data_IF_642859510459
#
_entry.id   IF_642859510459
#
_cell.length_a   1.000
_cell.length_b   1.000
_cell.length_c   1.000
_cell.angle_alpha   90.00
_cell.angle_beta   90.00
_cell.angle_gamma   90.00
#
_symmetry.space_group_name_H-M   'P 1'
#
loop_
_entity.id
_entity.type
_entity.pdbx_description
1 polymer ?
#
# COMPACT_ATOMS: atom_id res chain seq x y z
N UNK A 1 -13.88 2.27 -0.59
CA UNK A 1 -13.26 3.26 -0.28
C UNK A 1 -11.67 2.91 0.29
N UNK A 2 -10.78 3.07 0.46
CA UNK A 2 -9.02 2.37 0.64
C UNK A 2 -9.39 3.61 1.87
N UNK A 3 -9.83 3.54 3.32
CA UNK A 3 -9.78 4.31 4.30
C UNK A 3 -8.55 3.81 4.68
N UNK A 4 -7.95 5.73 5.02
CA UNK A 4 -6.54 5.23 5.89
C UNK A 4 -5.28 4.98 5.14
N UNK A 5 -5.39 5.14 3.95
CA UNK A 5 -4.83 4.58 2.51
C UNK A 5 -3.91 6.28 2.20
N UNK A 6 -2.44 6.14 2.53
CA UNK A 6 -2.01 7.80 1.70
C UNK A 6 -1.34 7.19 0.01
N UNK A 7 -0.91 8.38 -0.81
CA UNK A 7 -0.35 7.98 -1.42
C UNK A 7 0.54 7.26 -1.68
N UNK A 8 1.20 6.89 -1.11
CA UNK A 8 2.68 5.99 -0.74
C UNK A 8 1.77 4.19 -0.81
N UNK A 9 0.40 4.22 -0.15
CA UNK A 9 -0.13 2.81 -0.34
C UNK A 9 -0.70 2.76 -1.33
N UNK A 10 -0.80 3.97 -1.85
CA UNK A 10 -1.82 3.84 -3.58
C UNK A 10 -1.05 3.48 -4.43
N UNK A 11 0.00 4.07 -4.35
CA UNK A 11 1.36 3.95 -5.55
C UNK A 11 1.90 2.50 -5.55
N UNK A 12 2.23 1.96 -3.94
CA UNK A 12 2.18 0.19 -3.79
C UNK A 12 1.11 -0.65 -4.35
N UNK A 13 -0.12 -0.49 -4.33
CA UNK A 13 -1.45 -1.52 -4.75
C UNK A 13 -0.85 -0.80 -6.08
N UNK A 14 -0.95 0.25 -6.98
CA UNK A 14 -1.60 0.16 -7.85
C UNK A 14 0.16 -0.78 -8.80
N UNK A 15 1.09 -0.55 -7.79
CA UNK A 15 2.73 -1.62 -8.43
C UNK A 15 2.43 -2.62 -8.21
N UNK A 16 1.23 -3.39 -7.12
CA UNK A 16 1.06 -4.59 -7.44
C UNK A 16 0.05 -5.39 -8.53
N UNK A 17 -0.57 -4.25 -8.44
CA UNK A 17 -1.63 -4.83 -9.67
C UNK A 17 -1.00 -4.07 -11.42
N UNK A 18 0.25 -4.13 -11.45
CA UNK A 18 1.24 -3.43 -12.64
C UNK A 18 0.54 -2.67 -13.39
N UNK A 19 -0.13 -1.99 -12.45
CA UNK A 19 -0.45 -0.81 -13.50
C UNK A 19 0.53 0.24 -13.80
N UNK A 20 0.71 1.27 -15.17
CA UNK A 20 0.95 1.83 -15.59
C UNK A 20 1.03 3.20 -14.63
N UNK A 21 1.78 3.82 -14.12
CA UNK A 21 1.80 5.20 -13.29
C UNK A 21 2.62 6.12 -13.96
N UNK A 22 1.85 7.50 -14.36
CA UNK A 22 2.85 8.66 -13.72
C UNK A 22 3.28 8.82 -12.81
N UNK A 23 4.17 9.60 -12.49
CA UNK A 23 4.96 10.87 -11.45
C UNK A 23 4.10 11.58 -10.28
N UNK A 24 3.24 11.93 -11.54
CA UNK A 24 2.81 13.28 -11.76
C UNK A 24 1.20 12.95 -11.02
N UNK A 25 0.82 11.71 -11.08
CA UNK A 25 -0.34 11.14 -10.76
C UNK A 25 -1.18 11.87 -9.43
N UNK A 26 -2.05 12.63 -9.29
CA UNK A 26 -2.57 12.63 -8.20
C UNK A 26 -3.39 11.49 -7.10
N UNK A 27 -3.38 11.51 -5.99
CA UNK A 27 -4.50 10.43 -4.91
C UNK A 27 -5.46 10.44 -5.68
N UNK A 28 -6.45 10.82 -5.98
CA UNK A 28 -7.90 10.95 -6.92
C UNK A 28 -7.15 9.77 -8.22
N UNK A 29 -6.22 10.54 -8.70
CA UNK A 29 -6.30 9.58 -10.31
C UNK A 29 -5.70 8.52 -10.14
N UNK A 30 -4.48 7.85 -9.10
CA UNK A 30 -4.36 6.66 -8.48
C UNK A 30 -5.67 5.89 -7.94
N UNK A 31 -6.73 6.06 -7.03
CA UNK A 31 -7.56 5.54 -6.66
C UNK A 31 -8.39 5.32 -8.15
N UNK A 32 -8.89 6.35 -9.10
CA UNK A 32 -9.52 5.88 -10.35
C UNK A 32 -8.62 4.98 -11.26
N UNK A 33 -7.39 4.87 -11.17
CA UNK A 33 -6.82 4.03 -11.82
C UNK A 33 -7.00 2.28 -11.12
N UNK A 34 -6.74 2.50 -10.11
CA UNK A 34 -7.06 1.34 -9.23
C UNK A 34 -8.00 0.20 -9.61
N UNK A 35 -9.43 1.39 -9.44
CA UNK A 35 -10.79 1.00 -9.76
C UNK A 35 -11.45 0.29 -11.03
N UNK A 36 -10.57 1.62 -12.13
CA UNK A 36 -11.03 0.70 -13.17
C UNK A 36 -10.04 0.17 -14.09
N UNK A 37 -8.72 -0.60 -13.63
CA UNK A 37 -8.16 -1.76 -13.42
C UNK A 37 -9.22 -3.06 -13.99
N UNK A 38 -8.61 -4.14 -14.37
CA UNK A 38 -9.40 -5.42 -15.06
C UNK A 38 -9.57 -5.80 -13.46
N UNK A 39 -8.40 -6.20 -12.83
CA UNK A 39 -8.30 -7.22 -11.26
C UNK A 39 -9.04 -6.31 -10.80
N UNK A 40 -9.60 -4.99 -10.48
CA UNK A 40 -10.59 -4.92 -9.71
C UNK A 40 -11.66 -5.05 -10.17
N UNK A 41 -12.23 -4.92 -11.36
CA UNK A 41 -13.45 -5.57 -12.12
C UNK A 41 -14.04 -6.71 -11.99
N UNK A 42 -12.78 -7.65 -12.04
CA UNK A 42 -13.07 -9.41 -12.05
C UNK A 42 -13.33 -9.33 -10.62
N UNK A 43 -12.23 -8.98 -9.50
CA UNK A 43 -12.45 -9.43 -7.89
C UNK A 43 -11.81 -8.22 -7.18
N UNK A 44 -12.83 -7.27 -6.85
CA UNK A 44 -12.56 -6.17 -6.44
C UNK A 44 -12.37 -6.61 -5.13
N UNK A 45 -12.84 -7.60 -4.13
CA UNK A 45 -12.39 -7.90 -2.94
C UNK A 45 -10.79 -8.54 -2.78
N UNK A 46 -9.87 -9.49 -3.69
CA UNK A 46 -8.92 -9.67 -3.44
C UNK A 46 -8.15 -8.04 -3.31
N UNK A 47 -8.56 -7.15 -4.10
CA UNK A 47 -7.83 -5.80 -4.32
C UNK A 47 -8.15 -4.74 -3.20
N UNK A 48 -9.09 -5.30 -2.21
CA UNK A 48 -9.41 -4.51 -1.10
C UNK A 48 -8.47 -5.16 -0.50
N UNK A 49 -8.54 -6.83 -0.24
CA UNK A 49 -7.65 -7.53 0.60
C UNK A 49 -5.78 -6.81 0.47
N UNK A 50 -5.63 -6.87 -0.90
CA UNK A 50 -4.11 -6.37 -0.74
C UNK A 50 -3.72 -5.04 -0.47
N UNK A 51 -4.76 -3.79 -0.59
CA UNK A 51 -4.81 -2.54 0.29
C UNK A 51 -4.87 -2.75 1.54
N UNK A 52 -6.04 -3.46 2.22
CA UNK A 52 -5.59 -3.94 3.32
C UNK A 52 -4.31 -4.04 4.02
N UNK A 53 -3.57 -5.49 3.54
CA UNK A 53 -2.32 -5.63 3.39
C UNK A 53 -1.14 -4.73 3.51
N UNK A 54 -1.12 -4.33 2.56
CA UNK A 54 0.24 -2.87 2.24
C UNK A 54 -0.59 -1.66 3.55
N UNK A 55 -1.25 -0.94 3.64
CA UNK A 55 -1.70 -0.10 4.54
C UNK A 55 -1.39 -0.78 6.10
N UNK A 56 -1.47 -2.01 6.66
CA UNK A 56 -1.60 -3.03 7.40
C UNK A 56 0.22 -3.27 7.58
N UNK A 57 0.59 -3.90 6.82
CA UNK A 57 1.92 -3.25 6.47
C UNK A 57 2.98 -1.91 7.08
N UNK A 58 2.30 -0.95 6.47
CA UNK A 58 3.30 -0.10 6.79
C UNK A 58 2.73 0.60 7.78
N UNK A 59 1.70 0.60 8.61
CA UNK A 59 1.07 0.49 10.09
C UNK A 59 2.31 -0.24 11.11
N UNK A 60 2.52 -1.88 10.50
CA UNK A 60 3.43 -2.47 11.43
C UNK A 60 4.25 -3.06 11.22
N UNK A 61 5.26 -2.20 9.96
CA UNK A 61 6.25 -1.99 9.71
C UNK A 61 7.37 -0.63 10.39
N UNK A 62 6.30 0.05 10.69
CA UNK A 62 6.88 1.38 11.57
C UNK A 62 7.05 0.62 13.42
N UNK A 63 6.32 -0.42 13.95
CA UNK A 63 6.97 -1.16 14.78
C UNK A 63 7.83 -1.92 14.61
N UNK A 64 8.75 -2.03 13.31
CA UNK A 64 9.81 -3.16 13.51
C UNK A 64 11.47 -2.33 13.46
N UNK A 65 11.18 -1.10 13.23
CA UNK A 65 11.73 0.09 13.52
C UNK A 65 12.32 0.54 15.12
N UNK A 66 11.31 0.11 15.74
CA UNK A 66 11.50 0.13 17.39
C UNK A 66 12.51 -0.98 17.99
N UNK A 67 12.59 -2.13 17.37
CA UNK A 67 12.92 -2.97 18.07
C UNK A 67 14.65 -3.06 17.66
N UNK A 68 15.11 -2.61 17.21
CA UNK A 68 16.78 -2.51 16.75
C UNK A 68 17.34 -1.80 17.33
N UNK A 69 17.71 -1.17 18.40
CA UNK A 69 18.41 -0.38 19.28
C UNK A 69 18.37 -1.05 20.67
N UNK A 70 18.46 -2.10 20.96
CA UNK A 70 18.66 -2.58 22.36
C UNK A 70 19.41 -3.84 22.39
N UNK A 71 20.42 -3.68 22.12
CA UNK A 71 21.32 -5.01 22.86
C UNK A 71 23.37 -4.91 22.11
N UNK A 72 23.66 -3.73 22.73
CA UNK A 72 24.58 -3.32 22.94
C UNK A 72 25.00 -3.11 24.17
N UNK A 73 24.97 -3.88 25.41
CA UNK A 73 25.84 -3.87 26.56
C UNK A 73 26.06 -5.15 26.95
N UNK A 74 27.17 -5.50 27.19
CA UNK A 74 27.34 -6.81 27.94
C UNK A 74 27.93 -8.10 26.88
N UNK A 75 29.12 -8.32 26.46
CA UNK A 75 29.59 -9.39 27.37
C UNK A 75 31.04 -8.84 27.43
#
# INVERSE_FOLDING_TARGET
MFKGAKKEDLKRIASELELCMSDKLTVMDLMDLIKNCERFKNDPDSVHELANLIIEERKNGRKSTIRVRKNQRKS
#
